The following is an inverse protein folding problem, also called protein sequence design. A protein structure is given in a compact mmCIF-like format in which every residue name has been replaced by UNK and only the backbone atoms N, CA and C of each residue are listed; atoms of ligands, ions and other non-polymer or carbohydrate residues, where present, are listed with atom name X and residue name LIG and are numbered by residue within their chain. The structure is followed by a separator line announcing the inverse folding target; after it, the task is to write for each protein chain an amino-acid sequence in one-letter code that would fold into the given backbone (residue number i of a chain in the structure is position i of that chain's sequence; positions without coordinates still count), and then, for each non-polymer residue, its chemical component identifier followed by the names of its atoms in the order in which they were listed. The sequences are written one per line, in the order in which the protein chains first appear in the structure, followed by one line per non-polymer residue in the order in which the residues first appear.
data_IF_077373307548
#
_entry.id   IF_077373307548
#
_cell.length_a   1.000
_cell.length_b   1.000
_cell.length_c   1.000
_cell.angle_alpha   90.00
_cell.angle_beta   90.00
_cell.angle_gamma   90.00
#
_symmetry.space_group_name_H-M   'P 1'
#
loop_
_entity.id
_entity.type
_entity.pdbx_description
1 polymer ?
2 water ?
#
# COMPACT_ATOMS: atom_id res chain seq x y z
N UNK A 25 -2.56 8.33 -7.50
CA UNK A 25 -2.67 7.35 -6.43
C UNK A 25 -2.70 8.02 -5.05
N UNK A 26 -1.99 9.14 -4.96
CA UNK A 26 -1.60 9.68 -3.67
C UNK A 26 -2.77 10.34 -2.92
N UNK A 27 -3.85 10.71 -3.62
CA UNK A 27 -5.03 11.19 -2.92
C UNK A 27 -5.56 10.13 -1.95
N UNK A 28 -5.59 8.88 -2.38
CA UNK A 28 -6.11 7.77 -1.55
C UNK A 28 -5.12 7.34 -0.48
N UNK A 29 -3.86 7.09 -0.86
CA UNK A 29 -2.88 6.73 0.18
C UNK A 29 -2.74 7.83 1.23
N UNK A 30 -3.02 9.09 0.89
CA UNK A 30 -3.02 10.14 1.91
C UNK A 30 -4.09 9.97 2.98
N UNK A 31 -5.29 9.51 2.57
CA UNK A 31 -6.32 9.12 3.56
C UNK A 31 -5.82 8.01 4.46
N UNK A 32 -5.12 7.05 3.86
CA UNK A 32 -4.71 6.00 4.73
C UNK A 32 -3.55 6.42 5.61
N UNK A 33 -2.87 7.55 5.27
CA UNK A 33 -1.82 8.00 6.15
C UNK A 33 -2.36 8.45 7.52
N UNK A 34 -3.47 9.16 7.53
CA UNK A 34 -4.05 9.57 8.80
C UNK A 34 -4.49 8.33 9.58
N UNK A 35 -5.15 7.36 8.89
CA UNK A 35 -5.57 6.15 9.57
C UNK A 35 -4.39 5.45 10.24
N UNK A 36 -3.30 5.26 9.49
CA UNK A 36 -2.18 4.51 10.01
C UNK A 36 -1.54 5.24 11.21
N UNK A 37 -1.36 6.55 11.15
CA UNK A 37 -0.80 7.29 12.28
C UNK A 37 -1.72 7.21 13.49
N UNK A 38 -3.01 7.38 13.28
CA UNK A 38 -3.97 7.27 14.40
C UNK A 38 -3.97 5.89 15.04
N UNK A 39 -4.03 4.81 14.19
CA UNK A 39 -4.11 3.49 14.73
C UNK A 39 -2.84 3.08 15.51
N UNK A 40 -1.70 3.71 15.12
CA UNK A 40 -0.48 3.34 15.79
C UNK A 40 -0.43 3.82 17.23
N UNK A 41 -1.22 4.82 17.59
CA UNK A 41 -1.19 5.34 18.96
C UNK A 41 -0.08 6.37 19.20
N UNK A 42 0.70 6.70 18.17
CA UNK A 42 1.90 7.55 18.43
C UNK A 42 1.60 8.91 19.09
N UNK A 43 0.48 9.51 18.76
CA UNK A 43 0.14 10.81 19.35
C UNK A 43 -0.17 10.75 20.83
N UNK A 44 -0.45 9.56 21.36
CA UNK A 44 -0.88 9.43 22.75
C UNK A 44 -0.10 8.46 23.63
N UNK A 45 1.04 8.00 23.19
CA UNK A 45 1.78 6.95 23.86
C UNK A 45 2.55 7.54 25.03
N UNK A 46 2.81 6.68 26.01
CA UNK A 46 3.69 7.03 27.11
C UNK A 46 5.17 6.78 26.78
N UNK A 47 5.49 6.06 25.70
CA UNK A 47 6.88 5.80 25.31
C UNK A 47 7.53 7.13 24.93
N UNK A 48 8.50 7.59 25.71
CA UNK A 48 9.19 8.84 25.40
C UNK A 48 10.68 8.70 25.70
N UNK A 49 11.57 9.30 24.88
CA UNK A 49 11.23 10.10 23.70
C UNK A 49 10.74 9.24 22.57
N UNK A 50 9.96 9.83 21.69
CA UNK A 50 9.58 9.17 20.45
C UNK A 50 10.75 9.06 19.50
N UNK A 51 11.02 7.85 19.02
CA UNK A 51 12.10 7.58 18.09
C UNK A 51 11.42 6.84 16.96
N UNK A 52 11.13 7.52 15.86
CA UNK A 52 10.23 7.00 14.84
C UNK A 52 10.96 6.74 13.53
N UNK A 53 10.60 5.66 12.88
CA UNK A 53 10.99 5.36 11.50
C UNK A 53 9.76 5.38 10.59
N UNK A 54 9.84 6.16 9.50
CA UNK A 54 8.87 6.15 8.42
C UNK A 54 9.57 5.47 7.25
N UNK A 55 9.23 4.22 6.97
CA UNK A 55 9.98 3.47 5.97
C UNK A 55 9.88 4.17 4.61
N UNK A 56 11.03 4.44 4.04
CA UNK A 56 11.17 5.05 2.72
C UNK A 56 10.35 6.34 2.62
N UNK A 57 10.12 6.99 3.74
CA UNK A 57 9.27 8.20 3.80
C UNK A 57 7.93 7.93 3.13
N UNK A 58 7.41 6.69 3.29
CA UNK A 58 6.16 6.34 2.64
C UNK A 58 4.98 7.18 3.09
N UNK A 59 4.94 7.56 4.37
CA UNK A 59 3.92 8.50 4.83
C UNK A 59 4.27 9.93 4.41
N UNK A 60 5.48 10.36 4.73
CA UNK A 60 5.85 11.76 4.48
C UNK A 60 5.80 12.18 3.02
N UNK A 61 6.00 11.26 2.09
CA UNK A 61 5.96 11.68 0.71
C UNK A 61 4.53 12.06 0.29
N UNK A 62 3.51 11.60 1.00
CA UNK A 62 2.11 11.84 0.64
C UNK A 62 1.32 12.59 1.70
N UNK A 63 1.86 12.78 2.88
CA UNK A 63 1.07 13.45 3.89
C UNK A 63 1.98 14.06 4.93
N UNK A 64 1.57 15.20 5.48
CA UNK A 64 2.32 15.80 6.58
C UNK A 64 1.87 15.30 7.94
N UNK A 65 0.90 14.35 8.01
CA UNK A 65 0.24 14.00 9.27
C UNK A 65 1.23 13.50 10.33
N UNK A 66 2.18 12.66 9.97
CA UNK A 66 3.11 12.20 10.97
C UNK A 66 4.12 13.25 11.36
N UNK A 67 4.64 14.00 10.35
CA UNK A 67 5.63 15.03 10.66
C UNK A 67 5.01 16.09 11.53
N UNK A 68 3.76 16.47 11.22
CA UNK A 68 3.05 17.47 11.98
C UNK A 68 2.69 16.97 13.38
N UNK A 69 2.38 15.68 13.50
CA UNK A 69 2.12 15.08 14.83
C UNK A 69 3.34 15.20 15.75
N UNK A 70 4.53 14.89 15.22
CA UNK A 70 5.76 15.05 15.97
C UNK A 70 6.05 16.52 16.30
N UNK A 71 5.80 17.42 15.34
CA UNK A 71 6.02 18.84 15.61
C UNK A 71 5.18 19.31 16.78
N UNK A 72 3.97 18.76 16.94
CA UNK A 72 3.07 19.14 18.02
C UNK A 72 3.50 18.61 19.38
N UNK A 73 4.52 17.76 19.44
CA UNK A 73 5.05 17.31 20.73
C UNK A 73 5.58 18.47 21.55
N UNK A 74 5.17 18.52 22.83
CA UNK A 74 5.69 19.55 23.72
C UNK A 74 7.18 19.35 24.00
N UNK A 75 7.69 18.12 23.84
CA UNK A 75 9.00 17.77 24.38
C UNK A 75 10.13 18.39 23.57
N UNK A 76 10.20 18.10 22.26
CA UNK A 76 11.32 18.46 21.34
C UNK A 76 12.51 17.52 21.49
N UNK A 77 12.31 16.35 22.14
CA UNK A 77 13.33 15.32 22.29
C UNK A 77 13.13 14.17 21.29
N UNK A 78 12.06 14.24 20.50
CA UNK A 78 11.72 13.20 19.54
C UNK A 78 12.63 13.25 18.33
N UNK A 79 12.65 12.15 17.58
CA UNK A 79 13.42 12.03 16.37
C UNK A 79 12.60 11.25 15.38
N UNK A 80 12.67 11.65 14.12
CA UNK A 80 12.08 10.89 13.04
C UNK A 80 13.18 10.57 12.03
N UNK A 81 13.15 9.33 11.55
CA UNK A 81 14.10 8.90 10.54
C UNK A 81 13.29 8.45 9.35
N UNK A 82 13.66 8.90 8.15
CA UNK A 82 13.11 8.30 6.94
C UNK A 82 14.28 7.56 6.31
N UNK A 83 14.11 6.27 6.13
CA UNK A 83 15.07 5.45 5.41
C UNK A 83 14.41 4.15 5.03
N UNK A 84 15.13 3.32 4.25
CA UNK A 84 14.50 2.15 3.63
C UNK A 84 14.91 0.86 4.32
N UNK A 85 13.89 0.09 4.73
CA UNK A 85 14.11 -1.24 5.31
C UNK A 85 14.71 -2.21 4.31
N UNK A 86 14.37 -2.07 3.04
CA UNK A 86 14.85 -2.95 1.98
C UNK A 86 16.29 -2.60 1.61
N UNK A 87 17.15 -2.53 2.63
CA UNK A 87 18.57 -2.20 2.42
C UNK A 87 18.73 -1.01 1.49
N UNK A 117 20.49 0.20 10.21
CA UNK A 117 19.60 0.68 11.28
C UNK A 117 19.92 -0.02 12.62
N UNK A 118 19.91 0.73 13.72
CA UNK A 118 20.39 0.18 14.99
C UNK A 118 19.38 -0.74 15.68
N UNK A 119 19.91 -1.66 16.51
CA UNK A 119 19.12 -2.60 17.29
C UNK A 119 18.34 -1.90 18.38
N UNK A 120 17.09 -2.32 18.56
CA UNK A 120 16.38 -1.98 19.79
C UNK A 120 16.27 -0.49 20.04
N UNK A 121 16.07 0.26 18.99
CA UNK A 121 16.18 1.71 19.00
C UNK A 121 14.85 2.42 18.87
N UNK A 122 13.95 1.97 17.99
CA UNK A 122 12.82 2.78 17.66
C UNK A 122 11.66 2.48 18.57
N UNK A 123 10.86 3.52 18.86
CA UNK A 123 9.57 3.33 19.54
C UNK A 123 8.44 3.02 18.57
N UNK A 124 8.57 3.46 17.30
CA UNK A 124 7.54 3.26 16.30
C UNK A 124 8.19 3.07 14.96
N UNK A 125 7.76 2.05 14.24
CA UNK A 125 8.14 1.85 12.86
C UNK A 125 6.85 1.87 12.04
N UNK A 126 6.80 2.73 11.02
CA UNK A 126 5.69 2.80 10.06
C UNK A 126 6.09 2.24 8.72
N UNK A 127 5.25 1.36 8.16
CA UNK A 127 5.45 0.87 6.79
C UNK A 127 4.15 1.06 6.02
N UNK A 128 4.06 2.22 5.34
CA UNK A 128 2.87 2.57 4.57
C UNK A 128 3.01 1.98 3.15
N UNK A 129 2.19 0.95 2.89
CA UNK A 129 2.15 0.28 1.59
C UNK A 129 3.55 -0.06 1.09
N UNK A 130 4.30 -0.74 1.97
CA UNK A 130 5.65 -1.15 1.63
C UNK A 130 5.78 -2.69 1.56
N UNK A 131 5.06 -3.45 2.41
CA UNK A 131 5.33 -4.88 2.51
C UNK A 131 5.04 -5.65 1.23
N UNK A 132 4.05 -5.23 0.42
CA UNK A 132 3.75 -5.97 -0.81
C UNK A 132 4.81 -5.75 -1.86
N UNK A 133 5.62 -4.70 -1.73
CA UNK A 133 6.62 -4.37 -2.76
C UNK A 133 8.06 -4.73 -2.41
N UNK A 134 8.35 -5.05 -1.13
CA UNK A 134 9.73 -5.38 -0.78
C UNK A 134 10.20 -6.58 -1.58
N UNK A 135 11.45 -6.60 -2.01
CA UNK A 135 12.04 -7.84 -2.51
C UNK A 135 11.86 -9.04 -1.58
N UNK A 136 12.03 -8.86 -0.26
CA UNK A 136 11.94 -9.96 0.70
C UNK A 136 11.12 -9.46 1.89
N UNK A 137 9.81 -9.67 1.84
CA UNK A 137 8.93 -9.12 2.86
C UNK A 137 9.25 -9.72 4.21
N UNK A 138 9.62 -11.01 4.26
CA UNK A 138 9.92 -11.59 5.57
C UNK A 138 11.19 -11.01 6.16
N UNK A 139 12.21 -10.81 5.33
CA UNK A 139 13.44 -10.21 5.84
C UNK A 139 13.13 -8.83 6.41
N UNK A 140 12.26 -8.08 5.75
CA UNK A 140 11.90 -6.74 6.15
C UNK A 140 11.16 -6.76 7.48
N UNK A 141 10.26 -7.72 7.62
CA UNK A 141 9.51 -7.84 8.88
C UNK A 141 10.44 -8.20 10.04
N UNK A 142 11.39 -9.12 9.81
CA UNK A 142 12.39 -9.46 10.81
C UNK A 142 13.19 -8.23 11.19
N UNK A 143 13.52 -7.39 10.21
CA UNK A 143 14.25 -6.16 10.49
C UNK A 143 13.42 -5.21 11.36
N UNK A 144 12.09 -5.13 11.10
CA UNK A 144 11.21 -4.31 11.92
C UNK A 144 11.31 -4.73 13.35
N UNK A 145 11.20 -6.04 13.61
CA UNK A 145 11.30 -6.52 14.99
C UNK A 145 12.67 -6.19 15.61
N UNK A 146 13.75 -6.32 14.84
CA UNK A 146 15.09 -6.13 15.37
C UNK A 146 15.31 -4.68 15.80
N UNK A 147 14.80 -3.73 15.00
CA UNK A 147 15.13 -2.30 15.22
C UNK A 147 14.16 -1.63 16.20
N UNK A 148 13.05 -2.28 16.52
CA UNK A 148 12.17 -1.79 17.57
C UNK A 148 12.76 -2.05 18.94
N UNK A 149 12.62 -1.06 19.82
CA UNK A 149 12.84 -1.22 21.24
C UNK A 149 11.71 -2.03 21.87
N UNK A 150 12.00 -2.63 23.02
CA UNK A 150 10.90 -3.13 23.86
C UNK A 150 9.86 -2.02 24.12
N UNK A 151 8.59 -2.40 23.95
CA UNK A 151 7.50 -1.49 23.95
C UNK A 151 7.23 -0.85 22.61
N UNK A 152 8.07 -1.09 21.63
CA UNK A 152 7.90 -0.44 20.33
C UNK A 152 6.77 -1.01 19.50
N UNK A 153 6.21 -0.15 18.64
CA UNK A 153 5.01 -0.50 17.84
C UNK A 153 5.40 -0.51 16.37
N UNK A 154 4.98 -1.59 15.71
CA UNK A 154 4.98 -1.63 14.23
C UNK A 154 3.58 -1.29 13.74
N UNK A 155 3.50 -0.38 12.75
CA UNK A 155 2.20 -0.07 12.12
C UNK A 155 2.40 -0.16 10.63
N UNK A 156 1.56 -0.98 9.95
CA UNK A 156 1.70 -1.10 8.50
C UNK A 156 0.34 -1.05 7.82
N UNK A 157 0.36 -0.62 6.57
CA UNK A 157 -0.81 -0.67 5.71
C UNK A 157 -0.47 -1.47 4.45
N UNK A 158 -1.38 -2.39 4.10
CA UNK A 158 -1.24 -3.15 2.87
C UNK A 158 -2.58 -3.20 2.17
N UNK A 159 -2.57 -3.55 0.89
CA UNK A 159 -3.76 -3.54 0.08
C UNK A 159 -4.48 -4.88 0.17
N UNK A 160 -5.79 -4.83 0.35
CA UNK A 160 -6.62 -6.03 0.22
C UNK A 160 -7.46 -6.05 -1.04
N UNK A 161 -8.06 -4.94 -1.41
CA UNK A 161 -8.94 -4.81 -2.56
C UNK A 161 -8.76 -3.41 -3.12
N UNK A 162 -8.90 -3.29 -4.44
CA UNK A 162 -9.00 -1.98 -5.03
C UNK A 162 -9.65 -2.10 -6.39
N UNK A 163 -10.30 -1.03 -6.80
CA UNK A 163 -11.20 -1.14 -7.95
C UNK A 163 -10.51 -0.87 -9.28
N UNK A 164 -9.22 -0.53 -9.30
CA UNK A 164 -8.69 -0.19 -10.63
C UNK A 164 -8.49 -1.41 -11.52
N UNK A 165 -8.21 -2.60 -10.95
CA UNK A 165 -8.17 -3.80 -11.78
C UNK A 165 -9.52 -4.11 -12.41
N UNK A 166 -10.64 -4.11 -11.68
CA UNK A 166 -11.95 -4.29 -12.33
C UNK A 166 -12.20 -3.32 -13.49
N UNK A 167 -11.93 -2.01 -13.29
CA UNK A 167 -12.17 -1.04 -14.36
C UNK A 167 -11.32 -1.39 -15.58
N UNK A 168 -10.04 -1.72 -15.37
CA UNK A 168 -9.21 -2.10 -16.51
C UNK A 168 -9.73 -3.37 -17.17
N UNK A 169 -10.05 -4.39 -16.38
CA UNK A 169 -10.61 -5.60 -16.98
C UNK A 169 -11.81 -5.24 -17.86
N UNK A 170 -12.72 -4.41 -17.35
CA UNK A 170 -13.90 -4.07 -18.12
C UNK A 170 -13.52 -3.45 -19.44
N UNK A 171 -12.54 -2.55 -19.42
CA UNK A 171 -12.10 -1.97 -20.67
C UNK A 171 -11.58 -3.06 -21.59
N UNK A 172 -10.87 -4.06 -21.04
CA UNK A 172 -10.25 -5.04 -21.93
C UNK A 172 -11.26 -6.02 -22.50
N UNK A 173 -12.36 -6.30 -21.79
CA UNK A 173 -13.36 -7.21 -22.34
C UNK A 173 -14.25 -6.53 -23.38
N UNK A 174 -13.87 -5.33 -23.82
CA UNK A 174 -14.39 -4.74 -25.06
C UNK A 174 -13.58 -5.18 -26.28
N UNK A 175 -12.33 -5.56 -26.11
CA UNK A 175 -11.54 -6.06 -27.24
C UNK A 175 -12.11 -7.40 -27.69
N UNK A 176 -12.21 -7.68 -28.99
CA UNK A 176 -12.61 -9.02 -29.41
C UNK A 176 -11.49 -10.02 -29.16
N UNK A 177 -11.87 -11.22 -28.75
CA UNK A 177 -10.89 -12.27 -28.51
C UNK A 177 -10.89 -12.82 -27.12
N UNK A 178 -11.78 -12.38 -26.23
CA UNK A 178 -11.89 -12.95 -24.89
C UNK A 178 -10.51 -12.99 -24.23
N UNK A 179 -9.81 -11.84 -24.29
CA UNK A 179 -8.41 -11.77 -23.87
C UNK A 179 -8.30 -11.87 -22.35
N UNK A 180 -7.25 -12.52 -21.85
CA UNK A 180 -7.15 -12.76 -20.40
C UNK A 180 -6.59 -11.56 -19.66
N UNK A 181 -7.09 -11.37 -18.45
CA UNK A 181 -6.62 -10.29 -17.61
C UNK A 181 -6.66 -10.74 -16.15
N UNK A 182 -5.69 -10.32 -15.34
CA UNK A 182 -5.68 -10.72 -13.93
C UNK A 182 -6.98 -10.38 -13.26
N UNK A 183 -7.46 -11.30 -12.43
CA UNK A 183 -8.45 -10.93 -11.45
C UNK A 183 -7.79 -10.10 -10.36
N UNK A 184 -8.63 -9.57 -9.47
CA UNK A 184 -8.12 -8.75 -8.40
C UNK A 184 -7.19 -9.55 -7.47
N UNK A 185 -7.54 -10.82 -7.22
CA UNK A 185 -6.71 -11.61 -6.32
C UNK A 185 -5.43 -12.05 -7.02
N UNK A 186 -5.53 -12.43 -8.29
CA UNK A 186 -4.35 -12.77 -9.08
C UNK A 186 -3.34 -11.63 -9.09
N UNK A 187 -3.83 -10.40 -9.19
CA UNK A 187 -2.91 -9.27 -9.30
C UNK A 187 -2.16 -9.05 -7.99
N UNK A 188 -2.90 -9.05 -6.86
CA UNK A 188 -2.29 -8.83 -5.53
C UNK A 188 -1.20 -9.86 -5.24
N UNK A 189 -1.45 -11.11 -5.60
CA UNK A 189 -0.57 -12.24 -5.35
C UNK A 189 0.62 -12.33 -6.29
N UNK A 190 0.76 -11.40 -7.22
CA UNK A 190 1.94 -11.42 -8.07
C UNK A 190 3.22 -11.18 -7.26
N UNK A 191 3.14 -10.47 -6.13
CA UNK A 191 4.33 -10.24 -5.33
C UNK A 191 3.95 -10.20 -3.86
N UNK A 192 4.68 -10.98 -3.07
CA UNK A 192 4.51 -11.04 -1.63
C UNK A 192 3.05 -11.31 -1.29
N UNK A 193 2.64 -12.50 -1.70
CA UNK A 193 1.29 -12.91 -1.42
C UNK A 193 1.12 -13.12 0.07
N UNK A 194 -0.10 -12.86 0.56
CA UNK A 194 -0.42 -13.04 1.95
C UNK A 194 -0.75 -11.76 2.67
N UNK A 195 -0.18 -10.63 2.21
CA UNK A 195 -0.35 -9.36 2.88
C UNK A 195 -1.72 -8.73 2.62
N UNK A 196 -2.58 -9.43 1.87
CA UNK A 196 -4.02 -9.12 1.77
C UNK A 196 -4.89 -9.96 2.65
N UNK A 197 -4.33 -10.74 3.61
CA UNK A 197 -5.05 -11.69 4.44
C UNK A 197 -4.79 -11.39 5.93
N UNK A 198 -5.86 -11.11 6.66
CA UNK A 198 -5.71 -10.84 8.11
C UNK A 198 -5.06 -12.02 8.83
N UNK A 199 -5.47 -13.26 8.50
CA UNK A 199 -4.91 -14.41 9.21
C UNK A 199 -3.42 -14.62 8.89
N UNK A 200 -3.02 -14.44 7.64
CA UNK A 200 -1.62 -14.54 7.25
C UNK A 200 -0.78 -13.54 8.03
N UNK A 201 -1.20 -12.28 8.02
CA UNK A 201 -0.40 -11.22 8.65
C UNK A 201 -0.28 -11.49 10.14
N UNK A 202 -1.39 -11.83 10.79
CA UNK A 202 -1.34 -12.01 12.24
C UNK A 202 -0.33 -13.10 12.61
N UNK A 203 -0.32 -14.20 11.88
CA UNK A 203 0.61 -15.29 12.16
C UNK A 203 2.05 -14.87 11.86
N UNK A 204 2.28 -14.18 10.73
CA UNK A 204 3.65 -13.76 10.41
C UNK A 204 4.22 -12.87 11.51
N UNK A 205 3.41 -11.95 12.05
CA UNK A 205 3.88 -11.07 13.12
C UNK A 205 4.08 -11.86 14.41
N UNK A 206 3.13 -12.74 14.74
CA UNK A 206 3.26 -13.44 16.01
C UNK A 206 4.45 -14.40 16.00
N UNK A 207 4.77 -15.05 14.86
CA UNK A 207 5.90 -15.96 14.78
C UNK A 207 7.19 -15.25 15.17
N UNK A 208 7.29 -13.97 14.87
CA UNK A 208 8.51 -13.20 15.07
C UNK A 208 8.60 -12.59 16.45
N UNK A 209 7.59 -12.76 17.28
CA UNK A 209 7.56 -12.25 18.61
C UNK A 209 6.67 -11.06 18.86
N UNK A 210 5.98 -10.50 17.84
CA UNK A 210 5.05 -9.42 18.09
C UNK A 210 3.84 -9.92 18.86
N UNK A 211 3.32 -9.06 19.73
CA UNK A 211 2.12 -9.39 20.46
C UNK A 211 1.10 -8.27 20.36
N UNK A 212 -0.05 -8.46 20.97
CA UNK A 212 -1.20 -7.54 20.78
C UNK A 212 -1.41 -7.19 19.30
N UNK A 213 -1.31 -8.18 18.46
CA UNK A 213 -1.33 -7.95 16.99
C UNK A 213 -2.80 -7.80 16.57
N UNK A 214 -3.09 -6.69 15.86
CA UNK A 214 -4.40 -6.39 15.31
C UNK A 214 -4.26 -6.12 13.81
N UNK A 215 -5.19 -6.67 13.04
CA UNK A 215 -5.17 -6.52 11.55
C UNK A 215 -6.59 -6.13 11.15
N UNK A 216 -6.80 -4.87 10.78
CA UNK A 216 -8.14 -4.33 10.63
C UNK A 216 -8.36 -3.87 9.20
N UNK A 217 -9.36 -4.40 8.49
CA UNK A 217 -9.71 -3.85 7.15
C UNK A 217 -10.43 -2.49 7.28
N UNK A 218 -9.97 -1.52 6.48
CA UNK A 218 -10.49 -0.15 6.46
C UNK A 218 -10.82 0.24 5.03
N UNK A 219 -12.09 0.37 4.69
CA UNK A 219 -12.43 0.88 3.36
C UNK A 219 -12.32 2.38 3.31
N UNK A 220 -11.79 2.87 2.19
CA UNK A 220 -11.82 4.28 1.87
C UNK A 220 -12.18 4.46 0.40
N UNK A 221 -12.82 5.58 0.10
CA UNK A 221 -13.24 5.90 -1.25
C UNK A 221 -12.79 7.31 -1.59
N UNK A 222 -12.36 7.52 -2.83
CA UNK A 222 -12.14 8.87 -3.32
C UNK A 222 -12.42 8.89 -4.83
N UNK A 223 -11.97 9.94 -5.51
CA UNK A 223 -12.19 10.09 -6.95
C UNK A 223 -10.99 10.77 -7.57
N UNK A 224 -10.77 10.45 -8.84
CA UNK A 224 -9.60 10.92 -9.55
C UNK A 224 -10.00 11.27 -10.98
N UNK A 225 -9.36 12.26 -11.58
CA UNK A 225 -9.70 12.61 -12.97
C UNK A 225 -9.34 11.49 -13.92
N UNK A 226 -10.06 11.46 -15.05
CA UNK A 226 -9.84 10.43 -16.07
C UNK A 226 -8.38 10.41 -16.49
N UNK A 227 -7.84 11.57 -16.85
CA UNK A 227 -6.46 11.66 -17.31
C UNK A 227 -5.52 11.00 -16.33
N UNK A 228 -5.64 11.33 -15.04
CA UNK A 228 -4.78 10.69 -14.06
C UNK A 228 -5.08 9.20 -13.94
N UNK A 229 -6.35 8.82 -13.95
CA UNK A 229 -6.63 7.39 -13.85
C UNK A 229 -6.08 6.64 -15.07
N UNK A 230 -6.21 7.22 -16.25
CA UNK A 230 -5.62 6.57 -17.43
C UNK A 230 -4.13 6.36 -17.25
N UNK A 231 -3.41 7.36 -16.74
CA UNK A 231 -1.96 7.23 -16.66
C UNK A 231 -1.57 6.16 -15.65
N UNK A 232 -2.30 6.04 -14.55
CA UNK A 232 -1.99 4.98 -13.60
C UNK A 232 -2.17 3.63 -14.28
N UNK A 233 -3.21 3.50 -15.11
CA UNK A 233 -3.45 2.24 -15.79
C UNK A 233 -2.27 1.86 -16.67
N UNK A 234 -1.76 2.82 -17.44
CA UNK A 234 -0.68 2.57 -18.38
C UNK A 234 0.67 2.39 -17.70
N UNK A 235 0.79 2.70 -16.42
CA UNK A 235 1.95 2.24 -15.68
C UNK A 235 1.84 0.76 -15.35
N UNK A 236 0.64 0.21 -15.30
CA UNK A 236 0.42 -1.17 -14.89
C UNK A 236 0.35 -2.11 -16.09
N UNK A 237 -0.36 -1.71 -17.13
CA UNK A 237 -0.58 -2.55 -18.30
C UNK A 237 0.72 -3.16 -18.82
N UNK A 238 1.75 -2.37 -19.13
CA UNK A 238 2.97 -2.97 -19.69
C UNK A 238 3.56 -4.04 -18.80
N UNK A 239 3.31 -3.99 -17.50
CA UNK A 239 3.87 -4.95 -16.57
C UNK A 239 3.09 -6.25 -16.55
N UNK A 240 1.81 -6.22 -16.96
CA UNK A 240 0.95 -7.38 -16.88
C UNK A 240 1.00 -8.24 -18.14
N UNK A 241 0.68 -7.64 -19.28
CA UNK A 241 0.58 -8.34 -20.56
C UNK A 241 1.66 -9.40 -20.78
N UNK A 242 2.94 -9.12 -20.53
CA UNK A 242 3.95 -10.18 -20.62
C UNK A 242 3.64 -11.39 -19.77
N UNK A 243 2.93 -11.23 -18.65
CA UNK A 243 2.67 -12.36 -17.78
C UNK A 243 1.40 -13.10 -18.15
N UNK A 244 0.49 -12.46 -18.90
CA UNK A 244 -0.82 -13.05 -19.15
C UNK A 244 -1.18 -13.21 -20.62
N UNK A 245 -0.40 -12.68 -21.55
CA UNK A 245 -0.70 -12.82 -22.96
C UNK A 245 0.44 -13.54 -23.66
N UNK A 246 0.11 -14.30 -24.69
CA UNK A 246 1.12 -14.84 -25.57
C UNK A 246 1.66 -13.72 -26.42
N UNK A 247 2.89 -13.90 -26.91
CA UNK A 247 3.42 -12.95 -27.88
C UNK A 247 2.49 -12.86 -29.08
N UNK A 248 1.79 -13.95 -29.40
CA UNK A 248 0.79 -13.87 -30.46
C UNK A 248 -0.31 -12.91 -30.09
N UNK A 249 -0.77 -12.94 -28.83
CA UNK A 249 -1.85 -12.04 -28.44
C UNK A 249 -1.37 -10.59 -28.33
N UNK A 250 -0.13 -10.39 -27.88
CA UNK A 250 0.41 -9.04 -27.71
C UNK A 250 0.65 -8.36 -29.06
N UNK A 251 1.38 -9.02 -29.97
CA UNK A 251 1.55 -8.46 -31.30
C UNK A 251 0.20 -8.16 -31.94
N UNK A 252 -0.83 -8.94 -31.61
CA UNK A 252 -2.13 -8.78 -32.26
C UNK A 252 -2.92 -7.58 -31.72
N UNK A 253 -2.79 -7.28 -30.41
CA UNK A 253 -3.69 -6.35 -29.72
C UNK A 253 -3.00 -5.30 -28.83
N UNK A 254 -1.73 -5.48 -28.46
CA UNK A 254 -1.09 -4.62 -27.46
C UNK A 254 -1.19 -3.12 -27.78
N UNK A 255 -1.06 -2.76 -29.06
CA UNK A 255 -0.92 -1.35 -29.45
C UNK A 255 -2.22 -0.58 -29.32
N UNK A 256 -3.37 -1.26 -29.38
CA UNK A 256 -4.65 -0.59 -29.29
C UNK A 256 -5.14 -0.42 -27.87
N UNK A 257 -4.47 -1.01 -26.88
CA UNK A 257 -4.97 -0.92 -25.50
C UNK A 257 -5.12 0.53 -25.05
N UNK A 258 -4.18 1.43 -25.32
CA UNK A 258 -4.38 2.81 -24.87
C UNK A 258 -5.66 3.43 -25.40
N UNK A 259 -5.95 3.25 -26.67
CA UNK A 259 -7.11 3.89 -27.26
C UNK A 259 -8.40 3.34 -26.70
N UNK A 260 -8.54 2.03 -26.62
CA UNK A 260 -9.76 1.46 -26.04
C UNK A 260 -9.89 1.89 -24.59
N UNK A 261 -8.80 1.82 -23.84
CA UNK A 261 -8.85 2.25 -22.44
C UNK A 261 -9.35 3.69 -22.35
N UNK A 262 -8.68 4.61 -23.03
CA UNK A 262 -9.18 5.98 -23.09
C UNK A 262 -10.64 6.02 -23.53
N UNK A 263 -10.99 5.25 -24.57
CA UNK A 263 -12.36 5.25 -25.07
C UNK A 263 -13.35 4.77 -24.01
N UNK A 264 -13.03 3.65 -23.34
CA UNK A 264 -13.91 3.13 -22.30
C UNK A 264 -14.05 4.13 -21.16
N UNK A 265 -12.94 4.78 -20.81
CA UNK A 265 -12.96 5.70 -19.68
C UNK A 265 -13.77 6.94 -20.01
N UNK A 266 -13.53 7.52 -21.18
CA UNK A 266 -14.35 8.63 -21.64
C UNK A 266 -15.80 8.19 -21.79
N UNK A 267 -16.04 7.03 -22.40
CA UNK A 267 -17.38 6.46 -22.46
C UNK A 267 -18.11 6.54 -21.14
N UNK A 268 -17.49 6.01 -20.07
CA UNK A 268 -18.21 5.66 -18.85
C UNK A 268 -18.32 6.81 -17.85
N UNK A 269 -17.28 7.63 -17.68
CA UNK A 269 -17.25 8.59 -16.58
C UNK A 269 -17.36 10.03 -17.06
N UNK A 270 -17.98 10.25 -18.20
CA UNK A 270 -18.03 11.58 -18.76
C UNK A 270 -16.76 11.84 -19.55
N UNK A 271 -16.61 13.09 -19.97
CA UNK A 271 -15.48 13.49 -20.80
C UNK A 271 -14.32 14.07 -20.00
N UNK A 272 -14.60 14.98 -19.06
CA UNK A 272 -13.62 15.45 -18.09
C UNK A 272 -13.97 14.99 -16.68
N UNK A 273 -14.70 13.88 -16.57
CA UNK A 273 -15.28 13.44 -15.32
C UNK A 273 -14.28 12.80 -14.39
N UNK A 274 -14.81 12.24 -13.32
CA UNK A 274 -13.99 11.63 -12.29
C UNK A 274 -14.21 10.13 -12.32
N UNK A 275 -13.17 9.38 -11.99
CA UNK A 275 -13.24 7.95 -11.81
C UNK A 275 -13.18 7.67 -10.32
N UNK A 276 -14.09 6.88 -9.75
CA UNK A 276 -13.97 6.53 -8.34
C UNK A 276 -12.72 5.69 -8.09
N UNK A 277 -12.10 5.91 -6.92
CA UNK A 277 -11.03 5.06 -6.41
C UNK A 277 -11.54 4.50 -5.10
N UNK A 278 -11.93 3.23 -5.07
CA UNK A 278 -12.36 2.55 -3.87
C UNK A 278 -11.33 1.48 -3.46
N UNK A 279 -11.05 1.38 -2.16
CA UNK A 279 -10.06 0.40 -1.74
C UNK A 279 -10.37 -0.06 -0.36
N UNK A 280 -9.76 -1.20 -0.03
CA UNK A 280 -9.75 -1.73 1.31
C UNK A 280 -8.30 -2.00 1.60
N UNK A 281 -7.80 -1.43 2.68
CA UNK A 281 -6.43 -1.67 3.13
C UNK A 281 -6.53 -2.37 4.48
N UNK A 282 -5.56 -3.24 4.74
CA UNK A 282 -5.39 -3.87 6.06
C UNK A 282 -4.44 -2.98 6.86
N UNK A 283 -4.88 -2.54 8.06
CA UNK A 283 -4.09 -1.74 8.95
C UNK A 283 -3.66 -2.67 10.08
N UNK A 284 -2.36 -2.88 10.17
CA UNK A 284 -1.74 -3.86 11.05
C UNK A 284 -0.97 -3.11 12.08
N UNK A 285 -1.17 -3.46 13.38
CA UNK A 285 -0.34 -2.93 14.47
C UNK A 285 0.12 -4.12 15.30
N UNK A 286 1.32 -4.01 15.83
CA UNK A 286 1.84 -5.05 16.71
C UNK A 286 2.86 -4.46 17.67
N UNK A 287 2.98 -5.08 18.85
CA UNK A 287 3.87 -4.60 19.89
C UNK A 287 5.09 -5.50 20.04
N UNK A 288 6.25 -4.94 20.22
CA UNK A 288 7.43 -5.76 20.54
C UNK A 288 7.51 -5.77 22.06
N UNK A 289 7.33 -6.90 22.71
CA UNK A 289 7.42 -6.84 24.18
C UNK A 289 8.76 -6.40 24.66
#
# INVERSE_FOLDING_TARGET
GHMSKSDYIQNMFQTKSFVDRYKYTEKLTGLYAQTLVDYSGVANTSQKPLIVLDNACGIGAVSSVLNHTLQDEAKKTWKLTCGDLSEGMLETTKRRLQDEGWVNAETKIVNALDTGLPDGHYTHVFVAFGFQSFPDANAALKECFRILASGGILASSTWQNFNWIPIMKAAIETIPGNLPFPTQKEFIALHNAGWDSESYIQSELEKLGFRDVKVIPVPKETSIPIDEFFEVCMMIIPYLLPKFWTEEQRESHEKDVPMVLRQYLQDTYGANGQVPLEAVALITTGLKP
#
